data_IF_384883907594
#
_entry.id   IF_384883907594
#
_cell.length_a   1.000
_cell.length_b   1.000
_cell.length_c   1.000
_cell.angle_alpha   90.00
_cell.angle_beta   90.00
_cell.angle_gamma   90.00
#
_symmetry.space_group_name_H-M   'P 1'
#
loop_
_entity.id
_entity.type
_entity.pdbx_description
1 polymer ?
#
# COMPACT_ATOMS: atom_id res chain seq x y z
N UNK A 1 -30.37 -19.35 -13.93
CA UNK A 1 -28.87 -19.75 -14.59
C UNK A 1 -27.69 -18.97 -14.00
N UNK A 2 -26.36 -20.17 -14.00
CA UNK A 2 -25.65 -19.62 -13.20
C UNK A 2 -25.04 -18.55 -13.96
N UNK A 3 -23.81 -17.76 -13.22
CA UNK A 3 -23.15 -16.65 -14.35
C UNK A 3 -21.93 -17.47 -14.88
N UNK A 4 -21.81 -17.96 -15.60
CA UNK A 4 -20.36 -18.40 -16.34
C UNK A 4 -19.25 -17.57 -15.92
N UNK A 5 -19.17 -16.46 -15.31
CA UNK A 5 -17.88 -15.60 -15.51
C UNK A 5 -17.89 -14.95 -14.49
N UNK A 6 -16.62 -15.49 -13.24
CA UNK A 6 -16.83 -15.04 -11.82
C UNK A 6 -16.59 -13.44 -12.02
N UNK A 7 -16.83 -13.21 -10.61
CA UNK A 7 -16.60 -11.39 -10.64
C UNK A 7 -15.03 -11.05 -10.88
N UNK A 8 -15.07 -9.98 -11.46
CA UNK A 8 -13.91 -9.01 -11.76
C UNK A 8 -12.80 -9.48 -10.44
N UNK A 9 -12.11 -9.74 -10.60
CA UNK A 9 -10.91 -9.30 -9.26
C UNK A 9 -9.79 -8.13 -9.53
N UNK A 10 -10.09 -7.29 -9.10
CA UNK A 10 -8.77 -6.14 -9.41
C UNK A 10 -7.69 -6.18 -8.38
N UNK A 11 -6.54 -6.33 -8.99
CA UNK A 11 -5.46 -6.08 -8.55
C UNK A 11 -4.78 -4.99 -7.93
N UNK A 12 -4.61 -4.41 -6.41
CA UNK A 12 -3.39 -3.50 -6.77
C UNK A 12 -1.80 -4.12 -5.87
N UNK A 13 -1.01 -3.45 -6.17
CA UNK A 13 0.30 -3.74 -5.16
C UNK A 13 0.59 -2.26 -4.21
N UNK A 14 1.23 -2.74 -3.33
CA UNK A 14 1.78 -1.52 -2.92
C UNK A 14 2.57 -1.80 -1.82
N UNK A 15 3.44 -0.76 -1.16
CA UNK A 15 4.21 -0.78 -0.26
C UNK A 15 3.81 -0.07 1.27
N UNK A 16 4.46 -0.45 2.54
CA UNK A 16 4.47 0.01 3.44
C UNK A 16 6.27 0.73 3.35
N UNK A 17 5.99 1.78 3.10
CA UNK A 17 7.33 2.31 2.44
C UNK A 17 7.96 3.30 4.19
N UNK A 18 9.14 2.53 4.88
CA UNK A 18 9.55 3.35 5.99
C UNK A 18 11.14 3.65 6.09
N UNK A 19 10.98 4.72 6.59
CA UNK A 19 12.25 5.38 6.88
C UNK A 19 12.40 5.40 8.02
N UNK A 20 13.39 4.22 9.25
CA UNK A 20 14.07 4.33 10.19
C UNK A 20 12.49 4.26 10.91
N UNK A 21 12.30 5.02 11.39
CA UNK A 21 11.01 4.36 12.52
C UNK A 21 9.51 4.73 11.99
N UNK A 22 9.84 5.85 10.96
CA UNK A 22 8.70 6.16 9.89
C UNK A 22 8.14 5.38 9.10
N UNK A 23 7.05 5.68 8.71
CA UNK A 23 6.21 5.00 7.84
C UNK A 23 5.33 6.35 6.59
N UNK A 24 5.27 6.08 5.30
CA UNK A 24 4.54 7.03 5.14
C UNK A 24 3.03 6.73 4.29
N UNK A 25 2.33 7.50 4.77
CA UNK A 25 1.21 7.70 4.54
C UNK A 25 0.77 8.50 3.53
N UNK A 26 -0.30 8.32 2.17
CA UNK A 26 -0.68 9.40 1.61
C UNK A 26 -2.67 9.51 1.76
N UNK A 27 -2.62 10.65 1.45
CA UNK A 27 -4.21 10.67 1.79
C UNK A 27 -4.49 11.02 -0.06
N UNK A 28 -5.70 9.98 -0.16
CA UNK A 28 -6.70 10.01 -1.03
C UNK A 28 -7.55 11.30 -1.55
N UNK A 29 -8.31 11.55 -2.40
CA UNK A 29 -9.30 12.35 -2.72
C UNK A 29 -10.39 12.50 -2.16
N UNK A 30 -10.82 11.36 -1.88
CA UNK A 30 -11.89 10.78 -1.11
C UNK A 30 -11.53 11.42 0.40
N UNK A 31 -10.83 11.60 0.96
CA UNK A 31 -10.10 12.12 2.54
C UNK A 31 -9.64 10.80 3.07
N UNK A 32 -9.60 9.60 2.57
CA UNK A 32 -8.76 8.19 3.40
C UNK A 32 -7.47 7.98 3.28
N UNK A 33 -6.56 7.84 4.55
CA UNK A 33 -5.59 7.85 4.43
C UNK A 33 -4.91 6.40 4.45
N UNK A 34 -4.13 5.98 3.13
CA UNK A 34 -3.55 5.01 3.17
C UNK A 34 -1.95 5.07 2.79
N UNK A 35 -1.32 3.75 2.50
CA UNK A 35 -0.50 3.26 2.03
C UNK A 35 -0.28 4.08 0.47
N UNK A 36 0.92 3.96 -0.12
CA UNK A 36 0.93 4.19 -1.52
C UNK A 36 0.80 2.75 -2.26
N UNK A 37 -0.25 2.47 -3.58
CA UNK A 37 -0.49 1.86 -4.19
C UNK A 37 -1.30 1.66 -5.42
N UNK A 38 -1.47 1.02 -6.62
CA UNK A 38 -2.17 0.99 -7.39
C UNK A 38 -2.38 -0.23 -7.91
N UNK A 39 -3.15 -0.04 -9.17
CA UNK A 39 -3.23 -1.39 -9.91
C UNK A 39 -2.12 -2.02 -11.00
N UNK A 40 -2.04 -3.31 -11.06
CA UNK A 40 -1.22 -4.14 -11.62
C UNK A 40 -1.94 -3.39 -13.18
N UNK A 41 -0.69 -3.28 -14.73
CA UNK A 41 -1.04 -3.06 -15.49
C UNK A 41 -0.40 -3.96 -16.37
N UNK A 42 -1.07 -4.40 -17.39
CA UNK A 42 -0.44 -5.61 -17.82
C UNK A 42 0.08 -6.70 -17.89
N UNK A 43 1.05 -6.71 -17.76
CA UNK A 43 1.91 -8.56 -17.92
C UNK A 43 3.03 -7.85 -16.71
N UNK A 44 2.49 -6.89 -15.81
CA UNK A 44 3.77 -6.05 -14.98
C UNK A 44 3.24 -7.55 -13.62
N UNK A 45 4.57 -8.09 -12.96
CA UNK A 45 4.48 -8.45 -11.39
C UNK A 45 4.34 -7.63 -10.71
N UNK A 46 3.89 -8.00 -9.05
CA UNK A 46 3.88 -7.12 -8.04
C UNK A 46 4.53 -6.38 -7.70
N UNK A 47 6.13 -6.91 -7.78
CA UNK A 47 6.95 -6.24 -7.27
C UNK A 47 6.80 -4.30 -8.62
N UNK A 48 7.25 -5.01 -9.64
CA UNK A 48 6.99 -4.11 -10.79
C UNK A 48 5.89 -3.10 -10.59
N UNK A 49 4.56 -3.52 -10.66
CA UNK A 49 3.72 -2.60 -9.84
C UNK A 49 3.68 -1.69 -9.01
N UNK A 50 4.17 -2.23 -7.56
CA UNK A 50 4.41 -1.21 -6.49
C UNK A 50 5.18 -0.53 -6.84
N UNK A 51 6.51 -0.79 -7.08
CA UNK A 51 7.68 0.11 -7.80
C UNK A 51 7.18 1.44 -8.43
N UNK A 52 6.43 1.03 -9.64
CA UNK A 52 6.01 2.14 -10.55
C UNK A 52 5.35 3.10 -9.65
N UNK A 53 4.27 2.39 -9.10
CA UNK A 53 3.10 3.67 -8.50
C UNK A 53 3.59 4.19 -7.22
N UNK A 54 4.55 3.64 -6.99
CA UNK A 54 5.58 4.63 -5.60
C UNK A 54 5.88 5.62 -6.07
N UNK A 55 6.41 5.18 -7.68
CA UNK A 55 7.23 6.25 -8.19
C UNK A 55 6.60 7.42 -8.92
N UNK A 56 5.23 6.61 -9.27
CA UNK A 56 3.90 7.54 -9.75
C UNK A 56 3.53 8.69 -8.43
N UNK A 57 3.10 7.88 -7.68
CA UNK A 57 2.78 8.89 -5.97
C UNK A 57 3.56 9.79 -5.65
N UNK A 58 4.79 9.59 -5.74
CA UNK A 58 6.00 10.02 -4.85
C UNK A 58 6.71 10.62 -5.16
N UNK A 59 7.22 10.28 -6.47
CA UNK A 59 8.58 10.34 -7.00
C UNK A 59 9.90 9.78 -6.45
N UNK A 60 9.59 8.84 -5.18
CA UNK A 60 10.62 8.35 -4.82
C UNK A 60 10.93 6.48 -5.76
N UNK A 61 11.79 6.56 -5.89
CA UNK A 61 12.27 5.29 -6.48
C UNK A 61 13.46 4.21 -6.18
N UNK A 62 14.33 4.76 -5.28
CA UNK A 62 15.67 4.58 -4.12
C UNK A 62 15.13 4.08 -3.38
N UNK A 63 15.06 2.46 -3.36
CA UNK A 63 14.21 1.84 -2.21
C UNK A 63 14.93 0.35 -2.04
N UNK A 64 14.69 -0.09 -0.82
CA UNK A 64 15.07 -1.90 -0.81
C UNK A 64 13.91 -2.55 -0.20
N UNK A 65 14.00 -3.14 -1.19
CA UNK A 65 12.57 -4.47 -0.32
C UNK A 65 13.38 -5.18 0.10
N UNK A 66 11.85 -5.64 1.40
CA UNK A 66 12.29 -6.52 2.19
C UNK A 66 11.07 -8.00 1.57
N UNK A 67 11.98 -9.01 0.73
CA UNK A 67 11.65 -9.91 0.42
C UNK A 67 10.81 -11.23 1.06
N UNK A 68 11.02 -11.08 2.65
CA UNK A 68 10.89 -11.76 3.15
C UNK A 68 9.53 -11.78 3.94
N UNK A 69 8.66 -10.97 3.88
CA UNK A 69 7.31 -10.38 4.12
C UNK A 69 6.05 -10.46 2.60
N UNK A 70 5.36 -10.64 3.06
CA UNK A 70 4.23 -9.86 2.25
C UNK A 70 2.61 -10.18 3.08
N UNK A 71 1.83 -9.47 2.69
CA UNK A 71 0.25 -9.37 2.92
C UNK A 71 -0.33 -8.70 2.00
N UNK A 72 -2.02 -10.13 2.36
CA UNK A 72 -2.30 -9.62 1.17
C UNK A 72 -4.37 -9.37 1.79
N UNK A 73 -5.08 -8.50 1.28
CA UNK A 73 -6.30 -7.47 1.92
C UNK A 73 -6.96 -7.62 0.70
N UNK A 74 -8.32 -8.23 1.20
CA UNK A 74 -9.27 -8.19 -0.45
C UNK A 74 -10.70 -7.64 0.80
N UNK A 75 -10.87 -6.61 -0.21
CA UNK A 75 -12.78 -6.80 0.26
C UNK A 75 -13.65 -6.35 -1.21
N UNK A 76 -14.85 -5.94 -0.87
CA UNK A 76 -15.51 -5.98 -1.92
C UNK A 76 -16.50 -5.07 -2.41
N UNK A 77 -16.49 -3.98 -3.11
CA UNK A 77 -17.34 -2.90 -3.26
C UNK A 77 -18.34 -2.89 -4.37
N UNK A 78 -18.81 -1.70 -4.42
CA UNK A 78 -20.09 -1.45 -5.48
C UNK A 78 -19.63 -0.93 -6.57
N UNK A 79 -19.67 -1.21 -7.62
CA UNK A 79 -19.22 -0.19 -8.88
C UNK A 79 -20.16 0.01 -10.13
N UNK A 80 -21.15 0.85 -10.40
CA UNK A 80 -21.77 0.97 -12.02
C UNK A 80 -22.50 0.20 -11.60
N UNK A 81 -23.22 -0.10 -9.93
CA UNK A 81 -24.51 -1.53 -10.15
C UNK A 81 -23.82 -2.61 -10.24
N UNK A 82 -22.33 -3.24 -10.15
CA UNK A 82 -21.80 -4.49 -10.09
C UNK A 82 -21.01 -4.76 -8.90
N UNK A 83 -21.17 -5.73 -8.52
CA UNK A 83 -19.95 -6.22 -7.42
C UNK A 83 -18.72 -6.26 -8.19
N UNK A 84 -17.56 -5.72 -7.18
CA UNK A 84 -16.61 -5.73 -7.43
C UNK A 84 -15.78 -6.37 -7.00
N UNK A 85 -14.92 -7.08 -6.49
CA UNK A 85 -13.99 -8.10 -5.12
C UNK A 85 -12.40 -7.62 -5.59
N UNK A 86 -11.63 -7.27 -4.80
CA UNK A 86 -11.06 -6.19 -4.73
C UNK A 86 -9.36 -7.18 -3.80
N UNK A 87 -8.70 -7.37 -4.13
CA UNK A 87 -7.21 -7.65 -3.23
C UNK A 87 -5.93 -6.89 -3.76
N UNK A 88 -5.18 -6.39 -2.72
CA UNK A 88 -4.05 -6.09 -2.62
C UNK A 88 -3.02 -6.54 -1.80
N UNK A 89 -2.31 -6.64 -2.64
CA UNK A 89 -0.46 -7.26 -2.08
C UNK A 89 0.09 -6.23 -1.53
N UNK A 90 0.80 -6.36 -0.33
CA UNK A 90 1.64 -5.33 0.23
C UNK A 90 2.74 -5.92 1.03
N UNK A 91 3.76 -4.89 0.55
CA UNK A 91 5.25 -5.02 0.52
C UNK A 91 5.95 -4.43 1.56
N UNK A 92 7.03 -4.69 1.83
CA UNK A 92 7.64 -3.93 3.08
C UNK A 92 8.76 -3.47 1.86
N UNK A 93 9.31 -1.86 2.11
CA UNK A 93 10.37 -1.21 1.42
C UNK A 93 10.78 -0.31 2.19
N UNK A 94 12.11 -0.18 2.09
CA UNK A 94 12.74 1.51 2.73
C UNK A 94 13.63 1.96 1.72
N UNK A 95 13.13 3.31 2.59
CA UNK A 95 14.27 4.76 1.96
C UNK A 95 14.80 5.46 2.55
N UNK A 96 16.03 5.65 2.00
CA UNK A 96 16.49 7.21 3.05
C UNK A 96 16.24 8.47 2.68
N UNK A 97 15.18 8.38 1.18
CA UNK A 97 14.74 9.26 0.86
C UNK A 97 13.31 9.96 1.72
N UNK A 98 13.25 11.16 2.32
CA UNK A 98 12.29 11.78 2.90
C UNK A 98 11.30 12.63 1.98
N UNK A 99 12.03 13.40 0.83
CA UNK A 99 11.43 14.59 -0.07
C UNK A 99 10.19 13.38 -1.04
N UNK A 100 8.76 13.83 -1.27
CA UNK A 100 7.49 13.78 -1.67
C UNK A 100 6.96 14.62 -2.57
N UNK A 101 7.32 14.12 -3.66
CA UNK A 101 6.47 14.63 -4.83
C UNK A 101 5.34 14.45 -5.42
N UNK A 102 4.09 14.68 -4.22
CA UNK A 102 2.76 13.99 -4.99
C UNK A 102 2.14 14.18 -6.10
N UNK A 103 1.75 13.68 -7.04
CA UNK A 103 0.83 13.39 -8.02
C UNK A 103 0.05 14.27 -7.61
N UNK A 104 -1.05 14.44 -8.74
CA UNK A 104 -2.25 15.46 -7.95
C UNK A 104 -3.95 14.35 -8.31
N UNK A 105 -2.99 12.47 -8.12
CA UNK A 105 -4.49 12.03 -7.45
C UNK A 105 -4.80 11.99 -5.57
N UNK A 106 -3.40 12.59 -5.01
CA UNK A 106 -3.14 13.01 -4.05
C UNK A 106 -3.13 14.07 -3.54
N UNK A 107 -3.53 14.33 -2.41
CA UNK A 107 -3.97 15.54 -1.63
C UNK A 107 -3.12 15.93 -0.74
N UNK A 108 -2.48 15.08 0.16
CA UNK A 108 -1.01 15.25 1.17
C UNK A 108 -0.30 13.76 1.64
N UNK A 109 0.48 14.22 2.42
CA UNK A 109 1.44 12.84 2.73
C UNK A 109 2.09 13.54 4.27
N UNK A 110 2.16 12.08 4.91
CA UNK A 110 2.51 12.13 6.41
C UNK A 110 3.57 11.42 6.22
N UNK A 111 5.04 11.53 6.78
CA UNK A 111 5.98 10.24 7.33
C UNK A 111 5.23 10.11 9.13
N UNK A 112 4.97 9.04 9.78
CA UNK A 112 4.35 8.90 10.96
C UNK A 112 5.24 7.50 11.54
N UNK A 113 5.41 8.12 12.96
CA UNK A 113 6.00 7.00 13.57
C UNK A 113 4.91 5.72 13.49
N UNK A 114 5.26 4.51 13.68
CA UNK A 114 3.90 3.58 13.25
C UNK A 114 3.10 3.73 14.62
N UNK A 115 3.28 4.22 15.94
CA UNK A 115 1.83 4.26 16.16
C UNK A 115 0.83 5.11 15.99
N UNK A 116 1.45 6.40 15.67
CA UNK A 116 0.74 7.45 14.89
C UNK A 116 -0.18 7.61 13.35
N UNK A 117 0.90 5.92 12.92
CA UNK A 117 0.42 5.90 11.67
C UNK A 117 -0.82 4.77 11.59
N UNK A 118 -0.92 3.85 12.51
CA UNK A 118 -1.87 3.36 13.34
C UNK A 118 -3.03 3.82 13.13
N UNK A 119 -2.97 5.34 13.86
CA UNK A 119 -4.69 5.94 13.92
C UNK A 119 -4.42 6.84 13.36
N UNK A 120 -3.83 6.92 12.04
CA UNK A 120 -4.45 7.87 11.25
C UNK A 120 -5.00 7.17 10.13
N UNK A 121 -4.14 5.85 10.10
CA UNK A 121 -4.78 4.89 8.86
C UNK A 121 -6.73 4.79 8.77
N UNK A 122 -7.29 4.88 7.78
CA UNK A 122 -8.54 5.00 7.79
C UNK A 122 -9.08 3.92 7.83
N UNK A 123 -8.94 2.77 7.30
CA UNK A 123 -9.49 1.29 7.37
C UNK A 123 -8.52 0.02 8.52
N UNK A 124 -9.25 -0.48 8.88
CA UNK A 124 -9.15 -1.45 9.94
C UNK A 124 -8.10 -2.34 9.21
N UNK A 125 -8.30 -2.96 8.43
CA UNK A 125 -7.36 -4.00 7.56
C UNK A 125 -6.12 -3.31 7.08
N UNK A 126 -6.14 -2.41 6.84
CA UNK A 126 -4.50 -1.48 6.59
C UNK A 126 -4.07 -1.48 7.91
N UNK A 127 -4.79 -1.11 9.34
CA UNK A 127 -3.97 -1.26 10.37
C UNK A 127 -3.01 -2.25 10.65
N UNK A 128 -3.80 -3.91 10.46
CA UNK A 128 -3.50 -5.09 10.29
C UNK A 128 -2.19 -5.26 9.73
N UNK A 129 -1.89 -4.61 8.40
CA UNK A 129 -1.45 -4.54 7.96
C UNK A 129 -0.01 -4.37 8.52
N UNK A 130 -0.11 -2.89 8.89
CA UNK A 130 1.16 -2.41 9.52
C UNK A 130 1.65 -3.26 10.96
N UNK A 131 0.56 -3.38 11.66
CA UNK A 131 1.10 -4.68 12.60
C UNK A 131 1.46 -5.85 12.61
N UNK A 132 1.57 -6.57 11.70
CA UNK A 132 2.14 -7.67 10.56
C UNK A 132 3.62 -6.99 10.30
N UNK A 133 3.61 -6.09 9.68
CA UNK A 133 4.90 -6.03 8.64
C UNK A 133 5.90 -5.06 10.51
N UNK A 134 5.40 -4.67 11.34
CA UNK A 134 5.64 -4.02 12.59
C UNK A 134 6.51 -5.50 13.29
N UNK A 135 5.85 -6.46 13.26
CA UNK A 135 5.86 -7.44 13.73
C UNK A 135 7.28 -8.15 13.05
N UNK A 136 7.25 -8.30 11.68
CA UNK A 136 8.14 -9.07 11.11
C UNK A 136 9.48 -8.43 11.01
N UNK A 137 9.50 -6.72 11.34
CA UNK A 137 10.38 -5.69 11.23
C UNK A 137 11.37 -6.48 11.98
N UNK A 138 10.49 -6.44 13.60
CA UNK A 138 11.14 -6.61 14.70
C UNK A 138 11.79 -7.85 15.43
N UNK A 139 11.19 -9.10 14.51
CA UNK A 139 11.93 -10.29 14.84
C UNK A 139 13.41 -10.10 13.42
N UNK A 140 13.25 -9.47 12.46
CA UNK A 140 14.41 -9.29 12.12
C UNK A 140 15.79 -8.47 12.17
N UNK A 141 15.24 -7.59 13.23
CA UNK A 141 16.30 -6.58 14.32
C UNK A 141 16.30 -5.51 13.95
N UNK A 142 15.30 -5.12 13.36
CA UNK A 142 15.03 -3.89 12.66
C UNK A 142 14.40 -3.03 13.98
N UNK A 143 14.30 -1.67 13.95
CA UNK A 143 13.94 -0.90 15.32
C UNK A 143 12.65 0.01 14.89
N UNK A 144 11.69 -0.21 15.18
CA UNK A 144 10.33 0.08 14.61
C UNK A 144 9.47 0.54 16.01
#
# INVERSE_FOLDING_TARGET
>A
MYDAYPSPMETSCGFVLVNYDSVLLLQYPQGHWSYPKGHVEGDEDHYQTAIRELNEETGISDIEIDSGWSYRTEYTFQSKGRTVDKQVYWYIASTDKLEVKLSHEHTNYLWLSLDEAEEQLTFDQEKEVLLSAREHMQKMGNTI
#
